data_IF_422542436386
#
_entry.id   IF_422542436386
#
_cell.length_a   1.000
_cell.length_b   1.000
_cell.length_c   1.000
_cell.angle_alpha   90.00
_cell.angle_beta   90.00
_cell.angle_gamma   90.00
#
_symmetry.space_group_name_H-M   'P 1'
#
loop_
_entity.id
_entity.type
_entity.pdbx_description
1 polymer ?
#
# COMPACT_ATOMS: atom_id res chain seq x y z
N UNK A 1 -4.12 -17.85 -1.78
CA UNK A 1 -5.07 -15.89 -1.98
C UNK A 1 -3.94 -15.32 -1.87
N UNK A 2 -3.69 -13.98 -2.31
CA UNK A 2 -2.61 -12.75 -2.21
C UNK A 2 -3.70 -11.71 -2.58
N UNK A 3 -3.55 -10.32 -0.86
CA UNK A 3 -4.23 -10.04 -1.25
C UNK A 3 -3.49 -8.03 -1.44
N UNK A 4 -3.54 -7.56 -2.77
CA UNK A 4 -2.57 -6.24 -3.08
C UNK A 4 -3.32 -5.23 -1.80
N UNK A 5 -2.97 -4.61 -1.15
CA UNK A 5 -3.17 -3.62 -0.76
C UNK A 5 -2.64 -2.18 -0.34
N UNK A 6 -2.92 -1.26 -1.71
CA UNK A 6 -2.19 -0.14 -2.13
C UNK A 6 -3.10 1.59 -1.35
N UNK A 7 -2.44 2.57 -2.19
CA UNK A 7 -3.05 3.76 -1.34
C UNK A 7 -2.12 4.77 -1.08
N UNK A 8 -2.52 5.93 -0.91
CA UNK A 8 -1.83 7.25 -0.39
C UNK A 8 -1.30 6.98 0.84
N UNK A 9 -0.15 8.03 1.21
CA UNK A 9 0.53 7.46 2.78
C UNK A 9 -0.51 8.10 3.39
N UNK A 10 -0.81 7.19 4.86
CA UNK A 10 -1.55 7.58 5.74
C UNK A 10 -2.45 7.13 5.67
N UNK A 11 -2.63 6.35 4.32
CA UNK A 11 -4.61 5.73 4.53
C UNK A 11 -5.04 4.33 5.44
N UNK A 12 -3.81 4.37 6.39
CA UNK A 12 -4.07 3.06 7.29
C UNK A 12 -3.90 1.52 6.56
N UNK A 13 -3.27 1.55 5.36
CA UNK A 13 -2.81 0.53 4.92
C UNK A 13 -1.99 -0.36 5.57
N UNK A 14 -1.21 -0.85 6.46
CA UNK A 14 -0.55 -1.10 7.46
C UNK A 14 -1.84 -1.76 8.62
N UNK A 15 -2.14 -0.65 9.47
CA UNK A 15 -3.67 -1.41 9.89
C UNK A 15 -4.21 -1.84 9.31
N UNK A 16 -4.68 -2.07 8.04
CA UNK A 16 -5.77 -3.33 7.40
C UNK A 16 -4.70 -4.18 7.56
N UNK A 17 -4.08 -4.35 7.02
CA UNK A 17 -3.10 -5.65 6.95
C UNK A 17 -3.20 -6.35 8.34
N UNK A 18 -2.57 -5.51 9.43
CA UNK A 18 -2.26 -6.33 10.81
C UNK A 18 -4.57 -7.06 10.91
N UNK A 19 -5.40 -6.03 10.77
CA UNK A 19 -6.29 -6.76 10.90
C UNK A 19 -6.72 -7.68 10.31
N UNK A 20 -6.45 -7.67 8.90
CA UNK A 20 -6.56 -9.15 8.35
C UNK A 20 -5.06 -10.46 8.58
N UNK A 21 -4.31 -9.82 9.16
CA UNK A 21 -3.41 -11.10 9.60
C UNK A 21 -4.37 -11.88 10.97
N UNK A 22 -4.82 -10.24 12.01
CA UNK A 22 -5.39 -11.24 13.33
C UNK A 22 -6.99 -11.87 12.60
N UNK A 23 -7.70 -11.65 11.62
CA UNK A 23 -9.07 -12.28 11.40
C UNK A 23 -8.16 -13.43 10.24
N UNK A 24 -7.70 -13.21 9.35
CA UNK A 24 -7.61 -14.61 8.67
C UNK A 24 -6.10 -15.36 8.85
N UNK A 25 -5.72 -14.99 9.49
CA UNK A 25 -4.15 -15.87 9.68
C UNK A 25 -2.96 -15.33 9.00
N UNK A 26 -3.52 -14.79 7.86
CA UNK A 26 -2.39 -14.30 6.78
C UNK A 26 -1.28 -13.67 7.11
N UNK A 27 0.44 -13.86 7.17
CA UNK A 27 0.93 -13.10 6.95
C UNK A 27 1.09 -12.12 6.25
N UNK A 28 1.74 -10.67 6.35
CA UNK A 28 1.97 -9.78 5.40
C UNK A 28 2.76 -8.87 5.02
N UNK A 29 3.33 -8.88 4.22
CA UNK A 29 4.17 -7.99 3.27
C UNK A 29 4.25 -6.92 3.79
N UNK A 30 5.18 -5.79 4.17
CA UNK A 30 5.36 -4.33 3.90
C UNK A 30 6.35 -4.08 2.97
N UNK A 31 6.04 -3.40 2.08
CA UNK A 31 7.15 -3.20 0.83
C UNK A 31 7.79 -1.98 1.56
N UNK A 32 7.45 -0.95 2.78
CA UNK A 32 8.88 -0.01 3.23
C UNK A 32 9.33 -0.92 3.86
N UNK A 33 8.91 -1.99 4.82
CA UNK A 33 9.95 -2.95 5.63
C UNK A 33 11.03 -3.98 4.66
N UNK A 34 10.31 -3.60 3.67
CA UNK A 34 11.44 -4.21 2.17
C UNK A 34 12.46 -3.63 1.82
N UNK A 35 11.61 -2.24 1.60
CA UNK A 35 12.99 -0.98 1.28
C UNK A 35 13.41 -0.64 2.24
N UNK A 36 13.38 -0.69 3.22
CA UNK A 36 13.93 -0.22 4.47
C UNK A 36 15.20 -1.42 4.67
N UNK A 37 14.56 -2.42 4.92
CA UNK A 37 16.13 -3.67 4.49
C UNK A 37 16.94 -3.76 3.29
N UNK A 38 16.57 -3.24 2.20
CA UNK A 38 17.42 -2.98 0.51
C UNK A 38 18.40 -1.96 0.98
N UNK A 39 17.97 -1.21 1.47
CA UNK A 39 18.49 0.28 1.92
C UNK A 39 19.75 0.10 2.92
N UNK A 40 19.15 -0.47 3.90
CA UNK A 40 20.22 -0.27 5.29
C UNK A 40 21.52 -1.20 5.33
N UNK A 41 20.86 -2.26 4.47
CA UNK A 41 22.12 -3.74 3.95
C UNK A 41 22.89 -3.36 2.47
N UNK A 42 22.42 -2.12 2.23
CA UNK A 42 23.62 -1.29 1.29
C UNK A 42 23.14 -2.29 0.24
N UNK A 43 22.28 -3.35 -0.48
CA UNK A 43 21.76 -3.05 -1.56
C UNK A 43 21.42 -2.70 -2.86
N UNK A 44 21.05 -1.29 -2.74
CA UNK A 44 21.11 -0.56 -3.42
C UNK A 44 21.12 1.26 -3.14
N UNK A 45 21.70 1.89 -4.03
CA UNK A 45 21.85 3.38 -3.72
C UNK A 45 21.09 4.15 -3.45
N UNK A 46 19.77 3.97 -3.49
CA UNK A 46 18.18 4.42 -3.27
C UNK A 46 18.33 4.92 -2.03
N UNK A 47 17.28 5.94 -1.69
CA UNK A 47 17.16 6.77 -0.49
C UNK A 47 16.00 6.32 0.15
N UNK A 48 15.63 6.69 1.20
CA UNK A 48 13.88 6.82 1.71
C UNK A 48 13.66 8.43 0.85
N UNK A 49 14.70 8.98 0.63
CA UNK A 49 13.90 10.23 -0.18
C UNK A 49 13.94 10.26 -1.96
N UNK A 50 14.77 8.84 -2.13
CA UNK A 50 14.10 8.81 -3.49
C UNK A 50 12.85 8.69 -3.83
N UNK A 51 12.73 9.27 -5.33
CA UNK A 51 11.28 9.30 -5.64
C UNK A 51 10.51 8.26 -5.84
N UNK A 52 8.95 8.12 -6.08
CA UNK A 52 8.03 7.18 -5.59
C UNK A 52 8.59 6.43 -7.23
N UNK A 53 8.77 7.00 -8.28
CA UNK A 53 9.14 6.21 -9.17
C UNK A 53 10.18 5.29 -9.58
N UNK A 54 11.38 5.90 -8.80
CA UNK A 54 12.38 5.20 -8.49
C UNK A 54 12.11 3.68 -7.54
N UNK A 55 11.73 4.23 -6.60
CA UNK A 55 11.23 3.55 -5.69
C UNK A 55 10.95 2.40 -6.01
N UNK A 56 9.60 2.29 -6.76
CA UNK A 56 8.48 1.65 -7.18
C UNK A 56 9.04 0.41 -8.71
N UNK A 57 10.46 1.35 -9.15
CA UNK A 57 11.00 0.58 -10.61
C UNK A 57 11.61 -0.20 -10.12
N UNK A 58 12.38 0.10 -8.49
CA UNK A 58 13.14 -1.02 -8.16
C UNK A 58 12.62 -1.76 -7.31
N UNK A 59 11.65 -1.83 -6.48
CA UNK A 59 11.38 -2.74 -5.21
C UNK A 59 10.13 -3.77 -6.08
N UNK A 60 9.22 -3.21 -6.95
CA UNK A 60 8.26 -4.00 -7.87
C UNK A 60 8.74 -5.17 -8.41
N UNK A 61 9.79 -5.04 -9.44
CA UNK A 61 9.97 -6.65 -9.78
C UNK A 61 10.58 -7.50 -8.59
N UNK A 62 11.23 -7.09 -7.58
CA UNK A 62 11.17 -8.16 -6.14
C UNK A 62 10.19 -8.22 -5.89
N UNK A 63 9.19 -7.70 -5.33
CA UNK A 63 7.32 -7.90 -4.67
C UNK A 63 6.69 -9.19 -5.53
N UNK A 64 7.14 -8.74 -6.74
CA UNK A 64 6.53 -9.37 -7.81
C UNK A 64 7.17 -10.84 -8.01
N UNK A 65 7.88 -11.41 -8.06
CA UNK A 65 8.67 -12.78 -7.72
C UNK A 65 8.31 -13.32 -6.44
N UNK A 66 8.06 -12.51 -5.40
CA UNK A 66 7.73 -13.01 -4.14
C UNK A 66 6.38 -13.30 -4.21
N UNK A 67 5.62 -12.45 -4.62
CA UNK A 67 3.74 -13.06 -4.81
C UNK A 67 3.55 -14.17 -5.89
N UNK A 68 4.86 -14.02 -7.07
CA UNK A 68 4.45 -15.35 -7.53
C UNK A 68 4.87 -16.82 -6.86
N UNK A 69 6.30 -16.31 -6.24
CA UNK A 69 6.92 -17.89 -5.21
C UNK A 69 5.35 -17.82 -4.40
N UNK A 70 4.98 -17.24 -3.41
CA UNK A 70 4.20 -17.13 -2.79
C UNK A 70 3.08 -17.94 -3.13
N UNK A 71 2.08 -17.87 -4.84
CA UNK A 71 0.88 -18.59 -5.17
C UNK A 71 1.73 -19.92 -5.57
N UNK A 72 3.00 -20.13 -6.12
CA UNK A 72 3.10 -21.43 -6.99
C UNK A 72 3.26 -22.67 -5.57
N UNK A 73 3.61 -21.88 -4.35
CA UNK A 73 3.63 -22.45 -2.66
C UNK A 73 2.33 -23.04 -2.14
N UNK A 74 1.17 -22.18 -2.39
CA UNK A 74 -0.50 -22.23 -2.12
C UNK A 74 0.01 -21.67 -0.83
N UNK A 75 0.40 -20.46 -0.80
CA UNK A 75 0.91 -19.44 0.58
C UNK A 75 -0.21 -18.52 0.58
N UNK A 76 -0.62 -17.63 1.44
CA UNK A 76 -1.67 -16.83 1.53
C UNK A 76 -1.16 -16.12 1.97
N UNK A 77 -0.91 -14.80 1.52
CA UNK A 77 0.47 -13.31 1.39
C UNK A 77 -0.88 -12.34 1.42
N UNK A 78 -0.86 -11.33 2.51
CA UNK A 78 -0.74 -9.45 2.27
C UNK A 78 0.27 -8.84 1.81
N UNK A 79 0.47 -8.75 0.90
CA UNK A 79 1.09 -7.44 0.58
C UNK A 79 0.72 -5.85 0.19
N UNK A 80 1.48 -4.69 1.05
CA UNK A 80 0.90 -3.43 1.28
C UNK A 80 1.94 -2.59 1.38
N UNK A 81 1.85 -1.60 0.38
CA UNK A 81 2.76 -0.43 0.28
C UNK A 81 2.40 0.39 -1.21
N UNK A 82 3.02 1.69 -1.13
CA UNK A 82 2.83 3.12 -1.85
C UNK A 82 3.02 2.28 -3.18
N UNK A 83 4.30 1.25 -4.07
CA UNK A 83 4.83 0.77 -4.56
C UNK A 83 4.52 -0.19 -5.67
N UNK A 84 2.98 -0.25 -5.20
CA UNK A 84 2.50 -1.47 -6.59
C UNK A 84 2.35 -0.11 -7.35
N UNK A 85 2.03 -0.67 -8.64
CA UNK A 85 1.69 -0.13 -9.72
C UNK A 85 0.39 -0.29 -10.07
N UNK A 86 -0.19 0.51 -10.98
CA UNK A 86 -1.53 0.54 -11.05
C UNK A 86 -1.88 -0.50 -12.58
N UNK A 87 -1.20 -0.42 -13.14
CA UNK A 87 -0.75 -1.84 -14.31
C UNK A 87 -0.78 -2.90 -14.05
N UNK A 88 -0.09 -3.08 -12.43
CA UNK A 88 0.50 -4.20 -12.27
C UNK A 88 -0.14 -5.73 -13.06
N UNK A 89 -0.97 -5.91 -13.29
CA UNK A 89 -1.63 -7.15 -13.88
C UNK A 89 -0.83 -7.39 -14.82
N UNK A 90 -0.38 -6.47 -15.74
CA UNK A 90 0.17 -6.92 -17.04
C UNK A 90 1.53 -7.85 -16.70
N UNK A 91 2.69 -8.00 -15.26
CA UNK A 91 3.61 -8.78 -14.62
C UNK A 91 3.09 -10.00 -14.84
N UNK A 92 1.74 -10.65 -14.64
CA UNK A 92 1.42 -11.52 -14.27
C UNK A 92 0.94 -12.04 -15.47
N UNK A 93 1.25 -13.69 -15.27
CA UNK A 93 -0.04 -14.54 -16.63
C UNK A 93 -1.03 -14.88 -15.25
N UNK A 94 -2.41 -15.42 -16.82
CA UNK A 94 -3.44 -15.71 -15.72
C UNK A 94 -3.77 -16.27 -14.72
N UNK A 95 -3.12 -17.77 -14.64
CA UNK A 95 -2.83 -18.17 -13.27
C UNK A 95 -2.14 -17.90 -12.01
N UNK A 96 -1.73 -16.53 -12.17
CA UNK A 96 -1.42 -15.68 -11.07
C UNK A 96 -2.50 -14.68 -10.68
N UNK A 97 -3.14 -14.17 -11.68
CA UNK A 97 -4.06 -13.12 -11.52
C UNK A 97 -5.47 -13.43 -10.95
N UNK A 98 -5.76 -14.95 -11.34
CA UNK A 98 -6.66 -15.71 -10.32
C UNK A 98 -6.55 -15.93 -9.14
N UNK A 99 -5.55 -15.53 -8.61
CA UNK A 99 -4.97 -15.42 -7.44
C UNK A 99 -4.98 -14.34 -6.54
N UNK A 100 -5.14 -13.34 -6.96
CA UNK A 100 -4.82 -11.96 -6.17
C UNK A 100 -6.14 -11.37 -6.34
N UNK A 101 -6.09 -10.70 -5.03
CA UNK A 101 -7.24 -9.29 -5.23
C UNK A 101 -6.25 -7.97 -4.74
N UNK A 102 -6.80 -7.20 -5.62
CA UNK A 102 -6.71 -6.03 -5.33
C UNK A 102 -7.32 -4.84 -4.57
N UNK A 103 -6.68 -4.05 -3.77
CA UNK A 103 -7.42 -2.98 -3.27
C UNK A 103 -6.60 -1.55 -2.92
N UNK A 104 -7.11 -0.32 -3.69
CA UNK A 104 -6.44 0.98 -3.54
C UNK A 104 -7.26 1.65 -2.54
N UNK A 105 -6.91 2.17 -1.61
CA UNK A 105 -7.57 2.59 -0.29
C UNK A 105 -7.16 4.10 -0.83
N UNK A 106 -8.39 4.94 -0.77
CA UNK A 106 -8.86 6.17 -0.93
C UNK A 106 -9.28 6.87 0.26
N UNK A 107 -8.98 7.88 0.86
CA UNK A 107 -9.90 8.63 1.60
C UNK A 107 -10.48 9.80 0.61
N UNK A 108 -11.62 10.04 0.74
CA UNK A 108 -12.70 11.33 0.57
C UNK A 108 -11.93 12.79 1.42
N UNK A 109 -12.52 14.06 0.20
CA UNK A 109 -11.71 15.21 0.78
C UNK A 109 -12.71 15.59 2.21
N UNK A 110 -13.83 15.24 2.15
CA UNK A 110 -14.41 15.21 3.78
C UNK A 110 -14.07 14.63 4.81
N UNK A 111 -13.53 13.24 4.57
CA UNK A 111 -13.19 12.71 5.57
C UNK A 111 -11.40 13.15 6.02
N UNK A 112 -10.75 13.35 5.24
CA UNK A 112 -9.71 14.06 5.21
C UNK A 112 -9.55 15.12 6.12
N UNK A 113 -10.82 15.94 5.71
CA UNK A 113 -10.90 17.68 6.71
C UNK A 113 -11.45 17.22 7.92
N UNK A 114 -12.15 16.39 7.78
CA UNK A 114 -12.93 16.03 9.34
C UNK A 114 -12.15 15.44 10.38
N UNK A 115 -11.08 14.60 9.92
CA UNK A 115 -10.42 13.66 10.71
C UNK A 115 -8.84 13.59 10.89
N UNK A 116 -8.09 14.89 10.00
CA UNK A 116 -7.03 14.81 9.49
C UNK A 116 -6.24 14.75 11.06
N UNK A 117 -6.81 15.24 12.41
CA UNK A 117 -5.95 14.99 13.77
C UNK A 117 -5.51 13.63 13.83
N UNK A 118 -6.76 12.76 13.57
CA UNK A 118 -6.54 11.51 14.03
C UNK A 118 -5.73 10.65 12.49
N UNK A 119 -5.70 11.39 11.48
CA UNK A 119 -5.01 10.60 10.55
C UNK A 119 -3.90 10.80 10.42
N UNK A 120 -3.61 11.92 11.38
CA UNK A 120 -2.00 11.92 11.93
C UNK A 120 -1.54 10.75 13.64
N UNK A 121 -2.39 11.14 14.07
CA UNK A 121 -2.31 10.28 15.13
C UNK A 121 -1.92 8.69 15.22
N UNK A 122 -3.07 8.32 14.16
CA UNK A 122 -3.07 7.11 13.94
C UNK A 122 -2.15 6.23 12.81
N UNK A 123 -1.59 7.07 12.74
CA UNK A 123 -0.22 6.99 11.69
C UNK A 123 1.04 6.09 12.37
N UNK A 124 1.02 6.65 13.75
CA UNK A 124 1.97 6.23 14.45
C UNK A 124 1.72 4.59 15.37
N UNK A 125 0.36 4.61 15.19
CA UNK A 125 -0.08 3.53 15.87
C UNK A 125 -0.01 1.82 15.61
N UNK A 126 1.08 1.72 14.21
CA UNK A 126 1.77 0.44 13.85
C UNK A 126 2.84 0.56 13.13
N UNK A 127 3.56 1.93 12.91
CA UNK A 127 4.70 2.20 12.84
C UNK A 127 5.30 4.03 13.26
N UNK A 128 6.26 3.65 13.77
CA UNK A 128 7.27 4.74 14.38
C UNK A 128 7.69 5.83 13.11
N UNK A 129 7.07 6.80 13.03
CA UNK A 129 7.08 7.78 11.55
C UNK A 129 8.24 9.00 12.45
N UNK A 130 9.48 8.83 12.35
CA UNK A 130 10.57 9.91 12.72
C UNK A 130 10.15 11.46 12.44
N UNK A 131 9.75 11.61 11.20
CA UNK A 131 9.35 13.12 10.60
C UNK A 131 8.18 13.24 9.89
N UNK A 132 7.46 13.46 10.09
CA UNK A 132 5.88 13.79 9.78
C UNK A 132 5.71 14.99 9.19
N UNK A 133 6.55 15.87 9.44
CA UNK A 133 6.50 17.57 9.13
C UNK A 133 5.37 17.68 8.04
N UNK A 134 6.01 16.70 6.59
CA UNK A 134 5.59 16.95 5.40
C UNK A 134 3.69 16.12 5.30
N UNK A 135 3.16 15.64 6.35
CA UNK A 135 2.08 15.71 6.50
C UNK A 135 1.36 16.86 6.80
N UNK A 136 1.15 17.27 5.71
CA UNK A 136 -0.28 18.70 5.77
C UNK A 136 -1.35 18.10 4.98
N UNK A 137 -3.08 18.72 5.55
CA UNK A 137 -4.01 18.75 4.92
C UNK A 137 -4.07 18.71 3.08
N UNK A 138 -3.00 19.30 2.72
CA UNK A 138 -2.66 19.53 1.15
C UNK A 138 -2.55 18.62 0.18
N UNK A 139 -1.47 18.00 1.24
CA UNK A 139 -0.38 17.24 1.11
C UNK A 139 -1.25 15.75 0.80
N UNK A 140 -2.02 15.76 1.75
CA UNK A 140 -2.96 13.63 1.95
C UNK A 140 -4.01 14.37 1.06
N UNK A 141 -4.57 15.53 0.75
CA UNK A 141 -5.88 15.68 -0.37
C UNK A 141 -5.42 15.58 -1.68
N UNK A 142 -3.89 15.94 -2.12
CA UNK A 142 -4.15 15.60 -3.06
C UNK A 142 -3.16 14.41 -3.77
N UNK A 143 -2.40 13.30 -2.52
CA UNK A 143 -2.33 12.38 -2.88
C UNK A 143 -3.49 11.63 -3.16
N UNK A 144 -4.40 11.64 -2.49
CA UNK A 144 -5.53 10.79 -2.19
C UNK A 144 -6.27 10.96 -3.51
N UNK A 145 -6.14 11.74 -3.94
CA UNK A 145 -7.24 12.54 -5.38
C UNK A 145 -6.21 11.59 -6.38
N UNK A 146 -4.57 12.13 -6.73
CA UNK A 146 -4.08 11.15 -7.56
C UNK A 146 -4.26 9.87 -7.71
N UNK A 147 -4.27 9.35 -6.16
CA UNK A 147 -4.57 7.71 -6.45
C UNK A 147 -5.94 7.69 -6.72
N UNK A 148 -6.88 8.20 -6.44
CA UNK A 148 -8.57 7.81 -6.91
C UNK A 148 -8.19 8.11 -8.31
N UNK A 149 -7.93 9.04 -8.75
CA UNK A 149 -8.00 9.25 -10.54
C UNK A 149 -7.16 8.04 -11.45
N UNK A 150 -5.83 7.81 -10.61
CA UNK A 150 -5.20 6.50 -10.91
C UNK A 150 -5.73 5.59 -10.92
N UNK A 151 -6.77 5.13 -9.79
CA UNK A 151 -7.90 3.95 -9.90
C UNK A 151 -8.59 3.43 -10.89
N UNK A 152 -9.00 4.63 -11.11
CA UNK A 152 -10.23 4.91 -12.15
C UNK A 152 -9.44 4.47 -13.69
N UNK A 153 -8.53 6.02 -13.96
CA UNK A 153 -8.35 5.45 -15.20
C UNK A 153 -7.61 3.93 -15.91
N UNK A 154 -7.09 3.07 -14.48
CA UNK A 154 -6.50 1.75 -14.75
C UNK A 154 -7.59 0.89 -14.46
N UNK A 155 -8.92 1.25 -14.22
CA UNK A 155 -9.81 0.38 -13.78
C UNK A 155 -9.83 -0.46 -12.27
N UNK A 156 -8.66 -0.18 -11.67
CA UNK A 156 -8.35 -0.77 -10.38
C UNK A 156 -9.84 -0.68 -9.40
N UNK A 157 -9.74 -1.61 -8.72
CA UNK A 157 -10.30 -1.71 -7.52
C UNK A 157 -9.96 -0.77 -6.67
N UNK A 158 -10.92 0.01 -5.69
CA UNK A 158 -10.86 0.98 -4.72
C UNK A 158 -11.55 1.28 -3.88
N UNK A 159 -11.57 1.40 -2.55
CA UNK A 159 -12.28 1.08 -1.56
C UNK A 159 -12.56 2.97 -0.63
N UNK A 160 -13.24 3.43 -1.03
CA UNK A 160 -13.22 4.97 -0.46
C UNK A 160 -13.51 5.65 0.82
N UNK A 161 -12.97 5.64 1.14
CA UNK A 161 -13.24 5.87 2.70
C UNK A 161 -13.99 7.62 3.05
N UNK A 162 -15.06 7.45 3.43
CA UNK A 162 -15.78 8.43 3.39
C UNK A 162 -16.68 9.35 4.97
N UNK A 163 -17.14 8.01 5.49
CA UNK A 163 -18.09 8.25 6.74
C UNK A 163 -16.78 8.20 7.74
N UNK A 164 -16.65 7.01 8.24
CA UNK A 164 -15.86 6.36 8.99
C UNK A 164 -14.66 5.30 8.42
N UNK A 165 -13.73 4.86 9.23
CA UNK A 165 -12.55 3.86 8.43
C UNK A 165 -13.08 2.88 9.04
N UNK A 166 -14.32 2.01 8.27
CA UNK A 166 -14.67 0.63 8.35
C UNK A 166 -14.53 -0.19 6.90
N UNK A 167 -13.37 -0.90 6.88
CA UNK A 167 -13.16 -1.48 5.69
C UNK A 167 -13.48 -3.28 5.83
N UNK A 168 -14.23 -3.72 5.12
CA UNK A 168 -14.57 -5.07 5.33
C UNK A 168 -13.77 -5.92 3.90
N UNK A 169 -13.01 -6.48 4.32
CA UNK A 169 -12.46 -6.76 2.57
C UNK A 169 -12.23 -8.83 2.68
#
# INVERSE_FOLDING_TARGET
MIILITGASHTGKTALSQRLLEKYKYPYLSIDHLKMGLIRSGNTDLTPMSSGAELTTYLWPIVREMIKTAIENKQNLIVEGCYIPFDWEKDFEQHYLENIKYYCLVMSEDYIRNNFADIKEYANVVESRIDDEWCTVESVLKDNAQMLELAKKHKQNYILIHDKYEIDI
#
